data_IF_546695934460
#
_entry.id   IF_546695934460
#
_cell.length_a   1.000
_cell.length_b   1.000
_cell.length_c   1.000
_cell.angle_alpha   90.00
_cell.angle_beta   90.00
_cell.angle_gamma   90.00
#
_symmetry.space_group_name_H-M   'P 1'
#
loop_
_entity.id
_entity.type
_entity.pdbx_description
1 polymer ?
#
# COMPACT_ATOMS: atom_id res chain seq x y z
N UNK A 1 36.46 -53.54 -18.81
CA UNK A 1 37.83 -52.84 -19.01
C UNK A 1 37.64 -51.81 -19.95
N UNK A 2 38.20 -50.84 -19.20
CA UNK A 2 38.07 -49.54 -19.76
C UNK A 2 38.86 -49.47 -20.81
N UNK A 3 38.80 -49.63 -22.01
CA UNK A 3 40.37 -49.18 -23.04
C UNK A 3 40.93 -47.98 -22.64
N UNK A 4 41.78 -48.14 -21.99
CA UNK A 4 43.15 -47.22 -21.16
C UNK A 4 43.68 -46.31 -23.14
N UNK A 5 43.32 -47.11 -24.06
CA UNK A 5 44.91 -47.27 -24.94
C UNK A 5 44.16 -45.57 -25.72
N UNK A 6 43.05 -45.11 -25.35
CA UNK A 6 43.04 -43.87 -25.78
C UNK A 6 42.65 -42.90 -25.63
N UNK A 7 43.14 -42.44 -24.03
CA UNK A 7 43.47 -41.26 -23.33
C UNK A 7 43.62 -39.94 -23.58
N UNK A 8 44.97 -40.45 -24.68
CA UNK A 8 44.97 -39.28 -25.14
C UNK A 8 44.12 -38.78 -26.70
N UNK A 9 43.17 -39.09 -26.93
CA UNK A 9 41.94 -38.48 -27.88
C UNK A 9 40.82 -38.40 -27.06
N UNK A 10 40.54 -38.86 -25.97
CA UNK A 10 39.48 -38.47 -24.89
C UNK A 10 40.22 -36.83 -24.33
N UNK A 11 41.36 -37.05 -23.99
CA UNK A 11 41.63 -35.59 -23.58
C UNK A 11 41.33 -34.61 -24.73
N UNK A 12 41.89 -34.68 -26.06
CA UNK A 12 41.89 -33.82 -26.54
C UNK A 12 40.09 -34.04 -27.05
N UNK A 13 39.13 -34.59 -26.90
CA UNK A 13 37.93 -34.02 -27.41
C UNK A 13 37.46 -33.38 -26.01
N UNK A 14 37.91 -33.19 -24.72
CA UNK A 14 37.46 -33.08 -23.81
C UNK A 14 38.18 -31.38 -23.77
N UNK A 15 39.52 -31.34 -24.43
CA UNK A 15 39.79 -30.06 -24.75
C UNK A 15 39.23 -29.20 -25.62
N UNK A 16 38.99 -29.71 -26.82
CA UNK A 16 37.70 -29.02 -27.30
C UNK A 16 36.89 -28.70 -27.09
N UNK A 17 35.73 -29.10 -26.64
CA UNK A 17 34.88 -29.09 -25.95
C UNK A 17 34.88 -27.46 -24.79
N UNK A 18 35.93 -27.85 -23.86
CA UNK A 18 35.74 -26.58 -23.55
C UNK A 18 36.29 -25.45 -23.97
N UNK A 19 37.03 -25.35 -25.23
CA UNK A 19 37.63 -24.34 -25.76
C UNK A 19 36.05 -24.06 -26.63
N UNK A 20 35.28 -24.55 -26.93
CA UNK A 20 34.18 -24.76 -28.04
C UNK A 20 33.40 -23.77 -26.90
N UNK A 21 32.75 -24.50 -25.88
CA UNK A 21 32.30 -23.04 -24.33
C UNK A 21 32.68 -22.20 -24.27
N UNK A 22 34.17 -22.58 -24.03
CA UNK A 22 34.53 -20.85 -24.00
C UNK A 22 34.48 -19.52 -24.66
N UNK A 23 34.71 -20.38 -25.99
CA UNK A 23 34.54 -19.37 -27.18
C UNK A 23 33.41 -18.97 -27.50
N UNK A 24 32.48 -19.97 -26.89
CA UNK A 24 31.02 -19.49 -27.08
C UNK A 24 30.06 -18.63 -25.73
N UNK A 25 30.92 -18.77 -24.72
CA UNK A 25 30.80 -17.97 -23.52
C UNK A 25 31.48 -16.58 -24.30
N UNK A 26 32.41 -16.77 -24.72
CA UNK A 26 33.24 -15.17 -24.82
C UNK A 26 32.69 -15.08 -26.01
N UNK A 27 31.98 -15.72 -26.77
CA UNK A 27 30.88 -14.79 -27.86
C UNK A 27 30.06 -14.26 -27.49
N UNK A 28 28.88 -14.36 -26.36
CA UNK A 28 28.35 -14.13 -25.75
C UNK A 28 28.24 -13.24 -24.96
N UNK A 29 29.25 -13.21 -24.19
CA UNK A 29 29.16 -12.63 -22.72
C UNK A 29 30.40 -11.15 -23.06
N UNK A 30 30.85 -11.42 -24.50
CA UNK A 30 31.46 -10.19 -25.07
C UNK A 30 30.58 -9.26 -25.47
N UNK A 31 29.00 -9.27 -25.59
CA UNK A 31 28.54 -7.73 -25.86
C UNK A 31 27.96 -7.91 -24.59
N UNK A 32 28.00 -8.13 -23.29
CA UNK A 32 27.18 -7.59 -22.02
C UNK A 32 28.23 -7.53 -21.22
N UNK A 33 29.58 -6.21 -21.23
CA UNK A 33 30.12 -5.78 -19.99
C UNK A 33 31.13 -4.59 -20.52
N UNK A 34 30.58 -3.70 -21.06
CA UNK A 34 31.35 -2.57 -20.75
C UNK A 34 30.78 -1.89 -19.49
N UNK A 35 31.94 -2.01 -18.35
CA UNK A 35 32.11 -1.81 -16.69
C UNK A 35 32.28 -0.65 -16.87
N UNK A 36 31.28 0.15 -15.94
CA UNK A 36 31.90 1.13 -15.33
C UNK A 36 32.82 2.21 -15.40
N UNK A 37 32.14 3.49 -16.02
CA UNK A 37 32.03 4.76 -16.02
C UNK A 37 30.54 5.58 -15.30
N UNK A 38 30.22 6.21 -14.75
CA UNK A 38 29.34 6.95 -14.26
C UNK A 38 28.39 7.19 -14.74
N UNK A 39 27.30 7.25 -14.65
CA UNK A 39 25.67 7.94 -15.40
C UNK A 39 25.82 9.10 -14.79
N UNK A 40 26.00 10.00 -15.70
CA UNK A 40 26.02 11.15 -16.00
C UNK A 40 24.43 11.48 -15.59
N UNK A 41 24.46 12.62 -14.71
CA UNK A 41 23.26 13.75 -14.26
C UNK A 41 22.84 13.93 -15.39
N UNK A 42 21.20 12.93 -16.05
CA UNK A 42 20.03 13.94 -16.35
C UNK A 42 19.09 14.37 -15.07
N UNK A 43 18.26 15.11 -15.96
CA UNK A 43 17.84 16.17 -14.69
C UNK A 43 17.09 15.31 -13.89
N UNK A 44 17.12 15.15 -12.49
CA UNK A 44 16.09 14.44 -11.29
C UNK A 44 14.94 15.94 -11.69
N UNK A 45 13.58 15.64 -12.03
CA UNK A 45 12.74 16.19 -12.18
C UNK A 45 12.50 16.33 -10.46
N UNK A 46 12.70 18.00 -9.60
CA UNK A 46 12.51 18.06 -8.44
C UNK A 46 11.13 17.35 -8.04
N UNK A 47 10.99 16.33 -7.47
CA UNK A 47 10.64 15.70 -6.42
C UNK A 47 11.01 16.82 -5.12
N UNK A 48 10.27 17.96 -4.98
CA UNK A 48 10.51 18.34 -3.45
C UNK A 48 10.54 17.35 -2.29
N UNK A 49 11.47 17.53 -1.97
CA UNK A 49 11.87 16.67 -0.44
C UNK A 49 11.13 17.74 0.50
N UNK A 50 9.84 17.87 0.60
CA UNK A 50 9.70 18.16 2.21
C UNK A 50 10.75 16.97 2.74
N UNK A 51 11.09 18.24 3.92
CA UNK A 51 11.88 17.56 4.99
C UNK A 51 11.00 16.06 5.33
N UNK A 52 11.64 14.77 5.49
CA UNK A 52 11.33 14.07 7.01
C UNK A 52 11.40 14.38 7.86
N UNK A 53 10.88 15.10 8.54
CA UNK A 53 10.79 15.66 9.93
C UNK A 53 10.42 13.77 10.48
N UNK A 54 10.64 13.45 11.31
CA UNK A 54 10.47 12.51 12.48
C UNK A 54 9.46 13.01 12.54
N UNK A 55 8.32 12.43 11.95
CA UNK A 55 6.76 12.63 12.55
C UNK A 55 6.68 11.40 13.68
N UNK A 56 6.86 11.71 15.12
CA UNK A 56 6.46 11.36 15.75
C UNK A 56 4.67 11.02 15.90
N UNK A 57 4.64 9.76 15.01
CA UNK A 57 2.82 8.95 15.35
C UNK A 57 2.33 8.76 16.46
N UNK A 58 1.52 9.33 17.02
CA UNK A 58 1.25 8.99 18.51
C UNK A 58 0.37 7.55 18.68
N UNK A 59 0.80 6.85 19.73
CA UNK A 59 -0.05 5.60 20.10
C UNK A 59 -1.57 5.44 20.09
N UNK A 60 -2.33 6.54 19.99
CA UNK A 60 -3.82 6.67 20.18
C UNK A 60 -4.08 8.05 19.38
N UNK A 61 -3.63 7.69 18.25
CA UNK A 61 -4.10 8.37 17.41
C UNK A 61 -4.16 7.80 15.90
N UNK A 62 -5.17 8.19 15.04
CA UNK A 62 -5.19 7.71 13.78
C UNK A 62 -5.49 9.13 13.14
N UNK A 63 -4.18 9.43 12.06
CA UNK A 63 -3.86 10.36 11.03
C UNK A 63 -4.80 9.61 9.41
N UNK A 64 -5.24 10.96 8.80
CA UNK A 64 -6.18 10.68 7.78
C UNK A 64 -5.21 9.80 6.87
N UNK A 65 -6.17 8.92 6.17
CA UNK A 65 -5.76 8.09 5.64
C UNK A 65 -5.83 8.14 3.58
N UNK A 66 -6.57 9.83 3.53
CA UNK A 66 -7.19 9.91 2.41
C UNK A 66 -6.82 11.67 2.27
N UNK A 67 -6.16 12.49 1.47
CA UNK A 67 -6.61 13.47 1.07
C UNK A 67 -7.89 13.82 0.79
N UNK A 68 -8.74 14.62 1.75
CA UNK A 68 -10.17 14.66 1.56
C UNK A 68 -10.84 15.83 2.05
N UNK A 69 -12.13 16.07 2.16
CA UNK A 69 -13.11 16.72 3.34
C UNK A 69 -13.10 15.72 4.62
N UNK A 70 -13.05 15.67 5.65
CA UNK A 70 -13.29 15.05 6.95
C UNK A 70 -14.44 15.60 7.32
N UNK A 71 -15.59 14.70 7.39
CA UNK A 71 -16.96 14.97 7.75
C UNK A 71 -17.19 13.85 9.03
N UNK A 72 -18.45 14.05 9.93
CA UNK A 72 -18.80 13.39 10.95
C UNK A 72 -19.62 12.48 10.32
N UNK A 73 -19.47 11.43 11.05
CA UNK A 73 -20.63 10.24 10.81
C UNK A 73 -21.95 10.64 10.42
N UNK A 74 -22.41 10.87 11.00
CA UNK A 74 -23.83 11.73 11.01
C UNK A 74 -24.56 12.43 9.73
N UNK A 75 -23.18 12.97 8.99
CA UNK A 75 -23.90 13.21 7.58
C UNK A 75 -23.29 12.26 6.61
N UNK A 76 -22.95 10.68 6.81
CA UNK A 76 -22.77 9.98 6.10
C UNK A 76 -24.59 9.03 5.44
N UNK A 77 -24.34 9.18 4.18
CA UNK A 77 -25.78 8.71 3.34
C UNK A 77 -26.29 7.17 3.80
N UNK A 78 -25.67 6.68 4.57
CA UNK A 78 -25.82 5.13 4.48
C UNK A 78 -25.82 5.22 6.69
N UNK A 79 -26.96 4.54 7.25
CA UNK A 79 -27.75 4.49 8.58
C UNK A 79 -26.32 3.50 9.16
N UNK A 80 -26.07 2.57 8.90
CA UNK A 80 -24.78 1.49 9.43
C UNK A 80 -24.00 2.62 9.83
N UNK A 81 -23.22 3.35 8.75
CA UNK A 81 -22.00 4.29 9.12
C UNK A 81 -23.11 5.50 9.96
N UNK A 82 -23.93 5.77 9.82
CA UNK A 82 -24.38 7.56 10.24
C UNK A 82 -24.93 6.92 12.06
N UNK A 83 -25.12 5.96 12.07
CA UNK A 83 -25.45 5.55 13.47
C UNK A 83 -24.74 5.41 14.57
N UNK A 84 -23.21 5.19 14.17
CA UNK A 84 -22.11 4.18 14.83
C UNK A 84 -21.92 2.91 15.32
N UNK A 85 -23.12 2.14 14.33
CA UNK A 85 -23.06 0.65 14.87
C UNK A 85 -22.06 0.06 14.67
N UNK A 86 -21.25 0.36 13.99
CA UNK A 86 -19.66 -0.29 13.80
C UNK A 86 -18.62 0.16 14.40
N UNK A 87 -18.95 1.38 15.48
CA UNK A 87 -18.28 1.92 15.76
C UNK A 87 -17.93 3.56 16.08
N UNK A 88 -17.07 4.28 16.63
CA UNK A 88 -16.74 5.74 16.33
C UNK A 88 -15.93 5.92 15.73
N UNK A 89 -15.83 6.75 14.60
CA UNK A 89 -14.97 7.77 13.79
C UNK A 89 -15.30 8.71 12.79
N UNK A 90 -14.82 8.82 12.19
CA UNK A 90 -15.29 10.00 10.98
C UNK A 90 -14.96 9.44 9.36
N UNK A 91 -15.57 9.84 8.53
CA UNK A 91 -15.53 9.98 7.60
C UNK A 91 -14.72 10.97 6.72
N UNK A 92 -13.90 10.95 5.49
CA UNK A 92 -13.92 11.34 4.21
C UNK A 92 -14.76 11.41 2.82
N UNK A 93 -14.52 12.64 2.21
CA UNK A 93 -15.01 12.78 0.77
C UNK A 93 -13.71 12.97 0.30
N UNK A 94 -13.40 11.87 -0.29
CA UNK A 94 -11.84 12.12 -1.40
C UNK A 94 -11.96 13.06 -1.98
N UNK A 95 -10.68 13.57 -1.69
CA UNK A 95 -9.63 14.43 -3.01
C UNK A 95 -9.13 13.57 -4.05
N UNK A 96 -8.77 12.53 -3.67
CA UNK A 96 -8.07 11.88 -4.36
C UNK A 96 -7.92 10.22 -4.66
N UNK A 97 -7.52 9.60 -5.00
CA UNK A 97 -8.04 8.40 -4.83
C UNK A 97 -6.78 7.16 -4.87
N UNK A 98 -6.50 7.62 -3.43
CA UNK A 98 -4.95 7.08 -2.93
C UNK A 98 -5.40 6.66 -1.59
N UNK A 99 -5.23 5.71 -0.86
CA UNK A 99 -5.62 5.36 0.86
C UNK A 99 -4.26 4.75 1.10
N UNK A 100 -3.76 5.70 2.24
CA UNK A 100 -2.63 5.49 2.81
C UNK A 100 -2.54 4.88 4.15
N UNK A 101 -1.78 4.29 4.69
CA UNK A 101 -1.80 4.00 6.38
C UNK A 101 -1.94 4.82 6.89
N UNK A 102 -3.13 4.86 8.35
CA UNK A 102 -2.84 6.05 8.98
C UNK A 102 -1.77 6.44 10.22
N UNK A 103 -0.98 5.04 10.59
CA UNK A 103 -0.25 4.66 11.67
C UNK A 103 0.42 2.90 11.03
N UNK A 104 1.67 2.95 12.33
CA UNK A 104 2.04 2.01 11.85
C UNK A 104 1.54 0.91 12.37
N UNK A 105 1.49 -0.39 12.15
CA UNK A 105 0.58 -1.33 12.18
C UNK A 105 0.88 -2.78 10.98
N UNK A 106 -0.43 -3.21 11.64
CA UNK A 106 -0.76 -4.69 10.23
C UNK A 106 -1.99 -4.80 9.43
N UNK A 107 -2.12 -4.38 7.98
CA UNK A 107 -3.35 -4.64 7.44
C UNK A 107 -3.91 -5.93 7.67
N UNK A 108 -4.77 -6.08 9.00
CA UNK A 108 -5.31 -7.28 9.64
C UNK A 108 -6.15 -7.85 8.50
N UNK A 109 -6.86 -7.38 7.62
CA UNK A 109 -7.57 -7.90 6.69
C UNK A 109 -7.69 -6.76 5.20
N UNK A 110 -7.81 -7.53 4.09
CA UNK A 110 -8.25 -7.26 2.95
C UNK A 110 -8.67 -7.34 2.54
N UNK A 111 -10.56 -6.74 2.14
CA UNK A 111 -11.73 -7.54 1.61
C UNK A 111 -11.63 -8.09 0.20
N UNK A 112 -12.16 -9.07 -0.17
CA UNK A 112 -11.91 -9.72 -1.57
C UNK A 112 -11.99 -8.82 -2.46
N UNK A 113 -13.13 -7.90 -2.59
CA UNK A 113 -13.55 -7.06 -3.49
C UNK A 113 -12.78 -5.26 -3.34
N UNK A 114 -11.87 -5.37 -2.32
CA UNK A 114 -11.01 -4.73 -2.05
C UNK A 114 -10.89 -3.10 -1.86
N UNK A 115 -12.56 -2.79 -1.51
CA UNK A 115 -13.28 -2.15 -0.95
C UNK A 115 -12.91 -1.53 0.35
N UNK A 116 -12.34 -2.14 1.02
CA UNK A 116 -12.47 -2.40 2.35
C UNK A 116 -11.15 -2.53 2.97
N UNK A 117 -10.42 -2.11 3.92
CA UNK A 117 -9.38 -2.47 4.84
C UNK A 117 -9.19 -2.54 6.44
N UNK A 118 -8.91 -3.67 7.09
CA UNK A 118 -9.17 -3.73 8.98
C UNK A 118 -7.22 -3.70 8.34
N UNK A 119 -7.42 -2.89 9.59
CA UNK A 119 -6.20 -2.10 9.65
C UNK A 119 -5.82 -2.52 11.65
N UNK A 120 -4.79 -3.30 11.94
CA UNK A 120 -4.37 -2.80 13.82
C UNK A 120 -2.96 -2.28 13.66
N UNK A 121 -2.73 -1.06 14.44
CA UNK A 121 -1.22 -0.32 15.22
C UNK A 121 -0.72 -1.34 16.23
N UNK A 122 -0.85 -2.37 16.30
CA UNK A 122 -0.26 -3.13 17.27
C UNK A 122 -0.15 -2.52 18.84
N UNK A 123 -1.05 -1.71 19.47
CA UNK A 123 -1.64 -1.08 19.93
C UNK A 123 -2.74 -0.75 20.95
N UNK A 124 -3.42 -1.69 20.06
CA UNK A 124 -5.04 -2.30 20.35
C UNK A 124 -6.03 -1.25 19.42
N UNK A 125 -5.30 -0.34 18.62
CA UNK A 125 -6.51 0.54 17.77
C UNK A 125 -7.08 -0.73 16.68
N UNK A 126 -8.15 -1.19 16.58
CA UNK A 126 -8.77 -1.55 15.12
C UNK A 126 -9.50 -0.32 14.87
N UNK A 127 -8.56 -0.55 13.34
CA UNK A 127 -9.42 0.26 12.72
C UNK A 127 -9.92 -0.05 11.23
N UNK A 128 -11.74 0.28 10.43
CA UNK A 128 -11.61 -0.11 9.42
C UNK A 128 -11.70 1.45 8.42
N UNK A 129 -10.85 1.15 7.48
CA UNK A 129 -11.21 1.76 6.36
C UNK A 129 -12.35 1.63 5.06
N UNK A 130 -13.13 1.95 4.54
CA UNK A 130 -14.32 1.26 3.96
C UNK A 130 -14.16 2.27 2.50
N UNK A 131 -13.93 2.20 1.27
CA UNK A 131 -13.82 3.20 0.34
C UNK A 131 -15.21 2.88 -0.16
N UNK A 132 -16.13 4.76 -0.02
CA UNK A 132 -16.92 4.68 -0.67
C UNK A 132 -18.16 3.49 -0.26
N UNK A 133 -19.48 4.06 -0.37
CA UNK A 133 -20.91 3.49 -0.06
C UNK A 133 -21.51 2.16 -1.22
N UNK A 134 -21.79 1.26 -0.43
CA UNK A 134 -22.08 -0.03 -1.25
C UNK A 134 -21.58 -0.69 -2.38
N UNK A 135 -19.87 0.01 -2.17
CA UNK A 135 -19.02 -0.37 -3.33
C UNK A 135 -18.34 -2.29 -3.07
N UNK A 136 -18.92 -2.84 -2.18
CA UNK A 136 -18.48 -4.19 -2.44
C UNK A 136 -19.46 -4.45 -3.69
N UNK A 137 -20.81 -3.98 -4.44
CA UNK A 137 -21.08 -4.56 -5.46
C UNK A 137 -20.16 -3.86 -6.61
N UNK A 138 -19.36 -3.52 -6.77
CA UNK A 138 -18.52 -3.22 -7.92
C UNK A 138 -17.13 -4.77 -7.94
N UNK A 139 -17.58 -5.52 -7.21
CA UNK A 139 -16.93 -6.54 -7.32
C UNK A 139 -15.35 -6.60 -7.52
N UNK A 140 -14.68 -5.71 -6.74
CA UNK A 140 -13.18 -5.76 -7.26
C UNK A 140 -12.94 -4.42 -8.50
N UNK A 141 -14.07 -4.16 -8.90
CA UNK A 141 -13.79 -3.45 -9.91
C UNK A 141 -12.97 -1.59 -9.39
N UNK A 142 -12.51 -1.38 -10.75
CA UNK A 142 -11.88 0.19 -9.85
C UNK A 142 -11.30 0.01 -8.78
N UNK A 143 -10.67 -1.33 -8.17
CA UNK A 143 -9.61 -0.91 -6.97
C UNK A 143 -8.25 -1.96 -6.91
N UNK A 144 -6.95 -1.28 -7.01
CA UNK A 144 -6.16 -1.99 -6.97
C UNK A 144 -5.32 -1.61 -5.42
N UNK A 145 -4.73 -3.15 -4.80
CA UNK A 145 -4.04 -3.42 -2.77
C UNK A 145 -2.76 -3.29 -3.73
N UNK A 146 -2.24 -2.56 -3.20
CA UNK A 146 -0.88 -3.07 -2.55
C UNK A 146 -0.43 -3.91 -1.65
N UNK A 147 -1.32 -3.98 -0.27
CA UNK A 147 -1.17 -4.55 0.37
C UNK A 147 -1.94 -6.27 0.71
N UNK A 148 -1.25 -7.36 1.26
CA UNK A 148 -2.05 -8.44 1.75
C UNK A 148 -2.42 -8.28 3.13
N UNK A 149 -3.49 -9.23 3.24
CA UNK A 149 -4.02 -9.29 4.95
C UNK A 149 -2.65 -10.20 5.72
N UNK A 150 -2.21 -9.40 6.64
CA UNK A 150 -1.05 -10.05 7.61
C UNK A 150 0.54 -8.98 7.50
N UNK A 151 -0.11 -8.11 6.10
CA UNK A 151 1.25 -7.77 5.88
C UNK A 151 1.47 -6.35 7.03
N UNK A 152 2.72 -6.10 7.01
CA UNK A 152 3.39 -5.04 8.24
C UNK A 152 3.11 -3.71 7.09
N UNK A 153 2.29 -2.97 7.82
CA UNK A 153 2.47 -1.34 7.34
C UNK A 153 3.43 -0.16 7.84
N UNK A 154 3.53 1.03 7.37
CA UNK A 154 4.35 2.04 8.04
C UNK A 154 3.30 3.56 7.80
N UNK A 155 2.78 3.94 8.60
CA UNK A 155 2.33 5.20 8.81
C UNK A 155 2.89 5.93 6.82
N UNK A 156 1.77 6.19 6.15
CA UNK A 156 2.33 6.92 4.95
C UNK A 156 2.38 6.07 3.82
N UNK A 157 2.35 4.77 4.06
CA UNK A 157 2.78 3.40 2.94
C UNK A 157 1.92 3.89 2.08
N UNK A 158 1.74 3.65 0.85
CA UNK A 158 0.53 3.54 0.22
C UNK A 158 -0.45 2.03 0.84
N UNK A 159 -1.24 2.03 0.45
CA UNK A 159 -2.64 0.70 0.67
C UNK A 159 -3.31 0.65 -0.45
N UNK A 160 -3.66 1.42 -0.76
CA UNK A 160 -4.96 0.83 -1.88
C UNK A 160 -4.72 1.95 -2.50
N UNK A 161 -5.50 1.94 -3.95
CA UNK A 161 -5.64 3.17 -4.72
C UNK A 161 -7.27 2.73 -5.58
N UNK A 162 -7.75 3.52 -6.42
CA UNK A 162 -9.08 3.56 -6.44
C UNK A 162 -9.51 4.74 -7.76
N UNK A 163 -10.13 4.40 -8.57
CA UNK A 163 -10.46 5.05 -10.16
C UNK A 163 -11.95 5.59 -9.40
N UNK A 164 -12.04 6.73 -8.70
CA UNK A 164 -12.64 7.97 -8.36
C UNK A 164 -13.73 8.02 -9.58
N UNK A 165 -13.44 8.18 -10.61
CA UNK A 165 -14.52 8.73 -12.20
C UNK A 165 -15.12 7.34 -12.10
N UNK A 166 -14.42 5.92 -12.49
CA UNK A 166 -15.02 4.38 -12.69
C UNK A 166 -15.97 4.52 -11.58
N UNK A 167 -15.91 4.52 -10.41
CA UNK A 167 -16.68 4.18 -8.88
C UNK A 167 -18.06 5.53 -9.34
N UNK A 168 -17.48 6.75 -9.45
CA UNK A 168 -18.84 8.06 -9.66
C UNK A 168 -19.36 7.36 -10.86
N UNK A 169 -19.33 7.10 -11.63
CA UNK A 169 -19.88 6.78 -13.13
C UNK A 169 -20.31 5.18 -12.79
N UNK A 170 -20.12 4.46 -12.30
CA UNK A 170 -20.83 3.64 -11.47
C UNK A 170 -22.22 3.37 -11.05
N UNK A 171 -22.45 4.78 -10.25
CA UNK A 171 -22.92 5.45 -9.64
C UNK A 171 -23.07 5.46 -8.24
N UNK A 172 -21.91 4.97 -7.33
CA UNK A 172 -21.54 5.01 -5.78
C UNK A 172 -21.18 6.38 -5.75
N UNK A 173 -21.09 6.73 -4.25
CA UNK A 173 -20.41 7.13 -3.50
C UNK A 173 -19.08 7.47 -3.27
N UNK A 174 -18.36 8.41 -3.00
CA UNK A 174 -17.35 8.06 -2.56
C UNK A 174 -16.43 8.12 -1.22
N UNK A 175 -17.95 8.02 -0.31
CA UNK A 175 -17.28 9.10 0.95
C UNK A 175 -17.22 7.78 1.67
N UNK A 176 -16.45 7.92 2.12
CA UNK A 176 -15.17 7.01 2.64
C UNK A 176 -15.00 6.81 3.89
N UNK A 177 -15.81 5.95 4.84
CA UNK A 177 -15.63 5.89 6.33
C UNK A 177 -14.22 5.97 6.98
N UNK A 178 -13.58 6.08 7.80
CA UNK A 178 -12.81 5.30 9.05
C UNK A 178 -13.13 5.42 10.39
N UNK A 179 -13.60 4.42 10.68
CA UNK A 179 -14.29 3.77 12.06
C UNK A 179 -12.77 3.13 12.67
N UNK A 180 -13.17 3.46 14.27
CA UNK A 180 -12.01 2.63 15.65
C UNK A 180 -13.46 1.68 15.48
N UNK A 181 -13.30 0.25 15.21
CA UNK A 181 -14.39 -0.98 14.79
C UNK A 181 -13.90 -1.24 16.94
N UNK A 182 -13.02 -1.41 17.52
CA UNK A 182 -13.11 -1.86 18.97
C UNK A 182 -13.48 -0.38 19.49
N UNK A 183 -14.23 0.29 19.60
CA UNK A 183 -14.37 1.88 19.81
C UNK A 183 -14.85 1.66 21.78
N UNK A 184 -15.51 0.85 22.14
CA UNK A 184 -16.58 0.53 23.19
C UNK A 184 -15.21 -0.18 24.21
N UNK A 185 -13.96 -0.40 23.79
CA UNK A 185 -13.06 -1.02 24.13
C UNK A 185 -12.28 0.25 24.98
N UNK A 186 -12.24 1.40 24.52
CA UNK A 186 -12.25 3.48 24.87
C UNK A 186 -13.21 3.50 25.37
N UNK A 187 -12.26 4.51 26.21
CA UNK A 187 -12.90 5.27 27.24
C UNK A 187 -13.37 6.75 26.47
N UNK A 188 -13.21 7.68 25.46
CA UNK A 188 -13.52 8.44 24.70
C UNK A 188 -12.89 7.78 22.82
N UNK A 189 -13.47 8.82 22.46
CA UNK A 189 -13.00 8.44 20.71
C UNK A 189 -13.86 9.64 20.35
N UNK A 190 -12.86 10.42 19.99
CA UNK A 190 -13.15 12.09 19.25
C UNK A 190 -12.30 12.20 17.75
N UNK A 191 -13.46 13.11 17.04
CA UNK A 191 -12.82 13.29 16.00
C UNK A 191 -12.12 14.89 16.60
N UNK A 192 -10.50 15.19 16.18
CA UNK A 192 -9.69 16.40 16.66
C UNK A 192 -10.33 17.25 15.54
N UNK A 193 -10.16 16.95 14.08
CA UNK A 193 -10.09 17.75 12.89
C UNK A 193 -11.84 17.32 11.68
N UNK A 194 -12.31 18.44 11.46
CA UNK A 194 -13.20 18.12 10.51
C UNK A 194 -12.74 19.90 8.84
N UNK A 195 -13.49 19.08 8.22
CA UNK A 195 -13.00 19.87 6.29
C UNK A 195 -11.46 19.15 6.24
N UNK A 196 -10.93 20.14 5.38
CA UNK A 196 -10.12 19.88 4.38
C UNK A 196 -8.42 19.61 5.02
N UNK A 197 -8.53 18.14 4.53
CA UNK A 197 -7.44 17.62 5.69
C UNK A 197 -6.57 16.85 4.49
N UNK A 198 -5.12 17.22 4.66
CA UNK A 198 -3.99 16.37 3.92
C UNK A 198 -3.71 15.15 4.64
N UNK A 199 -3.85 14.20 3.86
CA UNK A 199 -2.89 12.79 4.15
C UNK A 199 -1.70 12.53 5.17
N UNK A 200 -1.67 11.98 6.54
CA UNK A 200 -0.95 11.90 7.47
C UNK A 200 -1.46 13.09 8.68
N UNK A 201 -2.49 13.96 8.64
CA UNK A 201 -2.74 14.93 9.72
C UNK A 201 -3.59 13.88 10.31
N UNK A 202 -3.59 14.24 11.78
CA UNK A 202 -4.72 14.04 12.55
C UNK A 202 -5.87 13.84 13.20
N UNK A 203 -6.61 13.07 12.74
CA UNK A 203 -8.07 13.37 12.65
C UNK A 203 -8.94 12.64 13.98
N UNK A 204 -8.26 11.70 14.20
CA UNK A 204 -9.25 11.05 15.76
C UNK A 204 -8.09 10.72 16.83
N UNK A 205 -8.33 11.13 17.69
CA UNK A 205 -7.62 10.53 19.39
C UNK A 205 -8.89 9.65 19.97
N UNK A 206 -8.20 8.40 20.55
CA UNK A 206 -8.47 7.75 21.35
C UNK A 206 -7.84 7.62 22.80
N UNK A 207 -8.72 7.63 24.02
CA UNK A 207 -8.42 7.33 25.22
C UNK A 207 -8.99 6.62 26.42
#
# INVERSE_FOLDING_TARGET
MITTDYVWQYTLVIVAAFATAFALSWLFFRDDKSSSEEPEKEPEKEQTTEPETERNFEEHAVYCPVKGNVIPLSEVKDETFASEALGKGVAIVPGEGVVYAPFDGVAEMVFDTKHALGLNNGKGIELLIHVGLNTVELDGRFYETYVNSGDAIKAGQKLLSFDMEGIKNAGYDLTTPVIVTNSDDWSDVRAEKTGNTMVLEKIITVE
#
